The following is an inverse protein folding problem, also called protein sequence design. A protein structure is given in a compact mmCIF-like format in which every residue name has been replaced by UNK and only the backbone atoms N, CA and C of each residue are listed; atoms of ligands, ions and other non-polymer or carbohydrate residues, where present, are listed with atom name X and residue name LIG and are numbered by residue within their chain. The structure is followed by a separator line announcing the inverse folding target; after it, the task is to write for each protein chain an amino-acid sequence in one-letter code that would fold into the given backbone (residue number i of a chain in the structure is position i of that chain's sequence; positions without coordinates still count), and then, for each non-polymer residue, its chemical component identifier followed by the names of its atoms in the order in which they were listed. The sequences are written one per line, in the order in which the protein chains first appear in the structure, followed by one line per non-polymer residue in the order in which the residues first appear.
data_IF_324547083916
#
_entry.id   IF_324547083916
#
_cell.length_a   1.000
_cell.length_b   1.000
_cell.length_c   1.000
_cell.angle_alpha   90.00
_cell.angle_beta   90.00
_cell.angle_gamma   90.00
#
_symmetry.space_group_name_H-M   'P 1'
#
loop_
_entity.id
_entity.type
_entity.pdbx_description
1 polymer ?
#
# COMPACT_ATOMS: atom_id res chain seq x y z
N UNK A 1 0.92 15.14 15.80
CA UNK A 1 1.15 13.91 15.39
C UNK A 1 2.75 14.23 14.58
N UNK A 2 3.80 15.04 15.65
CA UNK A 2 4.61 15.96 15.05
C UNK A 2 6.11 14.52 15.31
N UNK A 3 5.73 12.92 15.43
CA UNK A 3 6.18 11.90 15.54
C UNK A 3 6.26 11.05 14.74
N UNK A 4 5.23 11.12 13.41
CA UNK A 4 4.61 10.38 12.62
C UNK A 4 5.82 10.23 11.44
N UNK A 5 6.38 9.60 11.27
CA UNK A 5 7.29 9.56 10.03
C UNK A 5 7.21 8.08 9.18
N UNK A 6 7.52 8.63 7.56
CA UNK A 6 7.72 7.55 6.37
C UNK A 6 8.90 7.35 6.08
N UNK A 7 9.11 5.45 5.33
CA UNK A 7 10.29 5.40 5.29
C UNK A 7 9.84 4.11 4.62
N UNK A 8 10.60 3.57 3.90
CA UNK A 8 10.62 2.51 2.67
C UNK A 8 10.66 1.49 3.64
N UNK A 9 9.89 0.32 3.30
CA UNK A 9 9.84 -0.87 4.39
C UNK A 9 11.53 -1.64 4.51
N UNK A 10 11.36 -2.08 5.43
CA UNK A 10 12.81 -2.57 5.11
C UNK A 10 12.60 -4.89 5.74
N UNK A 11 13.61 -5.32 5.43
CA UNK A 11 13.69 -6.72 5.97
C UNK A 11 12.36 -6.70 7.39
N UNK A 12 13.71 -6.12 8.27
CA UNK A 12 13.05 -6.51 9.78
C UNK A 12 11.91 -5.66 9.63
N UNK A 13 11.13 -5.31 9.04
CA UNK A 13 9.65 -4.71 9.47
C UNK A 13 8.64 -5.48 9.72
N UNK A 14 8.80 -7.14 8.54
CA UNK A 14 7.87 -7.93 8.17
C UNK A 14 6.95 -8.35 9.04
N UNK A 15 7.50 -9.02 10.78
CA UNK A 15 6.85 -9.22 11.28
C UNK A 15 5.49 -8.81 11.76
N UNK A 16 6.27 -6.99 11.70
CA UNK A 16 5.02 -5.67 12.34
C UNK A 16 3.72 -5.29 11.17
N UNK A 17 3.92 -5.55 10.09
CA UNK A 17 3.75 -5.18 8.74
C UNK A 17 2.81 -6.56 8.56
N UNK A 18 3.43 -7.73 8.30
CA UNK A 18 2.40 -8.75 8.26
C UNK A 18 1.22 -8.90 9.63
N UNK A 19 1.67 -8.62 10.88
CA UNK A 19 0.50 -8.36 11.54
C UNK A 19 -0.43 -7.30 11.00
N UNK A 20 -0.06 -5.62 10.59
CA UNK A 20 -0.63 -4.97 9.94
C UNK A 20 -1.80 -5.62 8.81
N UNK A 21 -1.28 -6.81 7.88
CA UNK A 21 -1.95 -7.05 6.99
C UNK A 21 -2.84 -8.14 7.54
N UNK A 22 -3.04 -8.44 8.53
CA UNK A 22 -4.13 -9.78 8.85
C UNK A 22 -5.35 -8.99 9.29
N UNK A 23 -4.98 -7.77 9.12
CA UNK A 23 -6.86 -6.70 9.77
C UNK A 23 -6.97 -6.67 7.90
N UNK A 24 -6.65 -6.85 6.74
CA UNK A 24 -7.33 -6.45 5.65
C UNK A 24 -7.90 -8.17 5.22
N UNK A 25 -6.95 -9.23 5.40
CA UNK A 25 -6.81 -10.71 4.81
C UNK A 25 -6.02 -11.25 5.55
N UNK A 26 -6.50 -12.54 6.61
CA UNK A 26 -5.66 -13.04 7.44
C UNK A 26 -4.53 -13.70 6.42
N UNK A 27 -3.25 -14.20 6.43
CA UNK A 27 -2.05 -14.67 5.90
C UNK A 27 -1.80 -16.17 6.89
N UNK A 28 -2.35 -17.54 6.42
CA UNK A 28 -1.74 -17.94 6.85
C UNK A 28 0.44 -18.47 6.89
N UNK A 29 0.69 -18.10 7.73
CA UNK A 29 2.25 -18.04 7.78
C UNK A 29 2.47 -19.31 7.46
N UNK A 30 1.90 -20.35 7.63
CA UNK A 30 2.67 -21.65 7.65
C UNK A 30 2.82 -21.54 6.50
N UNK A 31 2.51 -21.30 5.69
CA UNK A 31 2.24 -21.61 3.98
C UNK A 31 2.71 -20.70 2.99
N UNK A 32 3.67 -19.68 3.73
CA UNK A 32 4.83 -18.85 3.67
C UNK A 32 6.08 -18.72 3.57
N UNK A 33 6.56 -19.03 3.09
CA UNK A 33 8.19 -18.78 3.34
C UNK A 33 8.73 -17.27 2.84
N UNK A 34 8.58 -16.41 4.79
CA UNK A 34 8.55 -15.17 4.75
C UNK A 34 10.05 -14.65 4.32
N UNK A 35 11.38 -15.14 4.33
CA UNK A 35 12.53 -15.15 3.20
C UNK A 35 12.32 -14.93 1.68
N UNK A 36 11.90 -16.18 1.53
CA UNK A 36 11.45 -16.19 0.24
C UNK A 36 10.58 -14.74 -0.32
N UNK A 37 9.53 -14.64 0.22
CA UNK A 37 8.73 -13.94 -0.12
C UNK A 37 9.17 -12.23 -0.01
N UNK A 38 10.00 -12.37 0.79
CA UNK A 38 11.27 -10.97 1.11
C UNK A 38 12.02 -10.62 -0.44
N UNK A 39 12.64 -11.56 -0.19
CA UNK A 39 13.98 -12.24 -2.06
C UNK A 39 13.13 -11.49 -2.96
N UNK A 40 12.32 -11.93 -3.37
CA UNK A 40 11.39 -11.73 -4.58
C UNK A 40 10.40 -10.29 -4.48
N UNK A 41 10.03 -10.34 -3.11
CA UNK A 41 9.21 -8.76 -3.36
C UNK A 41 10.21 -7.42 -3.41
N UNK A 42 11.16 -7.96 -2.45
CA UNK A 42 12.76 -6.99 -2.71
C UNK A 42 13.45 -6.71 -4.18
N UNK A 43 13.02 -7.46 -5.05
CA UNK A 43 13.61 -8.04 -6.34
C UNK A 43 13.00 -6.59 -7.42
N UNK A 44 11.43 -6.43 -7.03
CA UNK A 44 10.69 -5.99 -7.98
C UNK A 44 10.72 -4.37 -7.76
N UNK A 45 11.24 -4.09 -8.64
CA UNK A 45 11.81 -2.20 -8.55
C UNK A 45 10.85 -1.57 -8.94
N UNK A 46 9.94 -2.03 -9.50
CA UNK A 46 8.08 -1.33 -9.83
C UNK A 46 7.75 -1.17 -8.41
N UNK A 47 7.84 -1.87 -7.37
CA UNK A 47 6.93 -1.92 -5.99
C UNK A 47 7.70 -0.81 -5.45
N UNK A 48 6.86 0.49 -5.35
CA UNK A 48 7.59 1.22 -3.70
C UNK A 48 6.48 0.91 -2.61
N UNK A 49 7.20 0.21 -1.43
CA UNK A 49 6.14 -0.12 -0.20
C UNK A 49 7.09 0.90 0.90
N UNK A 50 6.00 1.13 1.70
CA UNK A 50 6.15 2.47 3.31
C UNK A 50 5.71 2.28 4.31
N UNK A 51 6.59 2.19 5.14
CA UNK A 51 5.53 2.10 6.76
C UNK A 51 5.78 3.10 7.37
N UNK A 52 4.77 3.47 8.25
CA UNK A 52 4.44 4.90 8.88
C UNK A 52 4.76 4.42 10.43
N UNK A 53 5.68 5.37 10.97
CA UNK A 53 6.07 4.83 12.37
C UNK A 53 6.06 5.66 13.33
N UNK A 54 5.02 5.46 14.08
CA UNK A 54 4.91 6.63 15.40
C UNK A 54 5.56 5.71 17.16
N UNK A 55 6.86 6.76 17.21
CA UNK A 55 7.25 5.95 18.50
C UNK A 55 7.48 4.70 18.48
N UNK A 56 8.35 4.94 17.29
CA UNK A 56 9.17 3.05 17.50
C UNK A 56 8.31 2.32 17.12
N UNK A 57 6.95 2.04 16.80
CA UNK A 57 5.91 1.16 16.04
C UNK A 57 5.75 1.74 14.58
N UNK A 58 5.98 0.41 13.70
CA UNK A 58 4.98 0.94 12.82
C UNK A 58 3.79 0.65 13.04
N UNK A 59 2.83 1.22 12.64
CA UNK A 59 1.46 1.89 12.80
C UNK A 59 0.62 1.56 11.63
N UNK A 60 1.69 2.26 9.87
CA UNK A 60 1.19 2.22 8.72
C UNK A 60 1.79 1.41 7.77
N UNK A 61 1.17 0.80 6.69
CA UNK A 61 1.97 0.23 5.87
C UNK A 61 0.86 0.71 4.31
N UNK A 62 1.57 0.56 3.15
CA UNK A 62 1.21 0.68 1.84
C UNK A 62 2.13 0.89 1.02
N UNK A 63 1.72 0.28 -0.59
CA UNK A 63 2.56 0.29 -1.51
C UNK A 63 1.87 0.97 -2.95
N UNK A 64 3.01 1.60 -3.55
CA UNK A 64 2.31 2.07 -5.06
C UNK A 64 3.42 1.40 -6.05
N UNK A 65 2.61 0.43 -7.14
CA UNK A 65 3.16 -0.03 -8.28
C UNK A 65 3.56 1.01 -9.42
N UNK A 66 4.76 1.19 -9.94
CA UNK A 66 4.76 1.68 -10.65
C UNK A 66 5.04 1.68 -12.27
N UNK A 67 3.88 1.75 -13.21
CA UNK A 67 4.27 0.57 -14.21
C UNK A 67 4.52 1.74 -15.58
N UNK A 68 5.72 1.22 -16.10
CA UNK A 68 5.98 2.82 -17.33
C UNK A 68 5.01 1.55 -18.47
N UNK A 69 4.38 2.36 -19.15
CA UNK A 69 3.47 1.59 -20.43
C UNK A 69 4.85 1.78 -21.50
N UNK A 70 4.56 0.59 -22.51
CA UNK A 70 4.93 1.08 -23.71
C UNK A 70 4.80 1.96 -24.80
N UNK A 71 3.73 2.69 -24.31
CA UNK A 71 3.22 4.35 -25.52
C UNK A 71 3.60 5.16 -24.82
N UNK A 72 4.98 4.90 -23.95
CA UNK A 72 5.99 5.69 -22.65
C UNK A 72 5.17 6.95 -21.66
N UNK A 73 3.71 6.42 -21.53
CA UNK A 73 3.10 6.85 -20.25
C UNK A 73 3.43 6.09 -18.81
N UNK A 74 3.36 6.87 -17.88
CA UNK A 74 3.59 6.35 -16.22
C UNK A 74 2.29 6.13 -15.39
N UNK A 75 2.01 5.04 -14.97
CA UNK A 75 1.11 5.22 -13.97
C UNK A 75 1.13 4.37 -12.74
N UNK A 76 0.57 4.75 -11.92
CA UNK A 76 0.78 4.34 -10.13
C UNK A 76 -0.52 3.45 -9.69
N UNK A 77 -0.60 2.49 -9.50
CA UNK A 77 -1.45 1.95 -8.56
C UNK A 77 -0.93 1.41 -7.13
N UNK A 78 -2.04 2.09 -6.43
CA UNK A 78 -2.08 2.20 -5.01
C UNK A 78 -2.76 0.14 -4.46
N UNK A 79 -1.71 -0.09 -3.67
CA UNK A 79 -2.36 -1.50 -2.80
C UNK A 79 -2.03 -1.67 -1.68
N UNK A 80 -2.69 -2.45 -1.11
CA UNK A 80 -2.34 -2.90 0.81
C UNK A 80 -2.02 -1.51 1.74
N UNK A 81 -3.46 -0.71 1.24
CA UNK A 81 -3.35 0.29 2.38
C UNK A 81 -3.73 0.06 3.64
N UNK A 82 -2.88 0.27 4.79
CA UNK A 82 -3.44 -0.02 6.11
C UNK A 82 -3.37 0.84 6.79
N UNK A 83 -4.06 0.80 7.87
CA UNK A 83 -3.56 2.01 9.26
C UNK A 83 -4.19 0.92 10.58
N UNK A 84 -2.72 0.76 11.45
CA UNK A 84 -3.26 0.10 12.82
C UNK A 84 -4.53 0.35 13.14
N UNK A 85 -5.37 -0.28 13.55
CA UNK A 85 -7.29 0.28 13.92
C UNK A 85 -7.17 0.77 15.13
N UNK A 86 -6.12 0.72 16.03
CA UNK A 86 -5.81 1.61 17.40
C UNK A 86 -5.31 2.67 16.61
N UNK A 87 -4.89 3.30 15.85
CA UNK A 87 -4.68 5.34 15.21
C UNK A 87 -5.71 5.50 14.42
N UNK A 88 -6.27 4.75 14.30
CA UNK A 88 -7.81 5.42 13.33
C UNK A 88 -8.09 6.69 13.47
N UNK A 89 -8.85 7.64 12.95
CA UNK A 89 -8.93 8.96 13.66
C UNK A 89 -8.37 9.78 13.52
N UNK A 90 -6.98 9.42 13.22
CA UNK A 90 -5.80 10.58 13.68
C UNK A 90 -5.47 10.94 12.34
N UNK A 91 -6.00 10.88 11.10
CA UNK A 91 -5.59 11.02 9.53
C UNK A 91 -4.62 10.42 9.53
N UNK A 92 -3.91 9.60 10.02
CA UNK A 92 -2.63 8.84 9.63
C UNK A 92 -2.86 7.98 7.96
N UNK A 93 -4.08 7.97 7.47
CA UNK A 93 -4.15 6.92 6.42
C UNK A 93 -4.50 8.04 5.32
N UNK A 94 -4.91 9.43 5.67
CA UNK A 94 -4.27 10.66 4.69
C UNK A 94 -3.04 11.22 4.13
N UNK A 95 -2.34 10.96 5.55
CA UNK A 95 -0.82 11.59 5.30
C UNK A 95 -0.01 10.30 4.38
N UNK A 96 -0.53 8.68 5.11
CA UNK A 96 -0.26 7.56 4.01
C UNK A 96 -0.31 7.65 2.41
N UNK A 97 -1.66 7.63 1.97
CA UNK A 97 -1.84 8.25 0.47
C UNK A 97 -0.79 9.52 0.29
N UNK A 98 -0.68 10.61 0.93
CA UNK A 98 -0.14 11.78 0.20
C UNK A 98 1.38 11.50 -0.11
N UNK A 99 1.61 10.90 0.74
CA UNK A 99 3.29 9.96 0.42
C UNK A 99 3.14 9.23 -0.63
N UNK A 100 2.43 8.71 -0.68
CA UNK A 100 2.40 7.55 -1.79
C UNK A 100 2.30 8.17 -3.48
N UNK A 101 1.21 9.87 -3.05
CA UNK A 101 1.05 10.54 -4.11
C UNK A 101 2.08 10.92 -4.17
N UNK A 102 3.23 11.62 -3.43
CA UNK A 102 4.02 12.13 -3.26
C UNK A 102 5.34 10.92 -4.43
N UNK A 103 5.48 9.81 -4.50
CA UNK A 103 6.17 8.70 -4.94
C UNK A 103 5.78 8.76 -6.67
N UNK A 104 4.57 8.91 -6.63
CA UNK A 104 3.92 9.04 -7.97
C UNK A 104 4.18 10.42 -8.88
N UNK A 105 4.33 11.23 -7.84
CA UNK A 105 5.16 12.29 -8.87
C UNK A 105 6.24 12.17 -9.00
N UNK A 106 7.21 12.14 -7.88
CA UNK A 106 8.86 11.64 -8.59
C UNK A 106 8.70 10.82 -9.91
N UNK A 107 7.87 10.08 -10.06
CA UNK A 107 8.00 8.78 -11.37
C UNK A 107 6.96 9.53 -12.40
N UNK A 108 6.93 10.64 -12.72
CA UNK A 108 6.05 11.37 -13.20
C UNK A 108 4.81 10.22 -13.52
N UNK A 109 4.12 10.07 -13.14
CA UNK A 109 2.95 9.10 -13.08
C UNK A 109 1.86 10.21 -13.38
N UNK A 110 0.80 10.00 -14.78
CA UNK A 110 -0.20 10.33 -15.70
C UNK A 110 -1.31 10.51 -14.44
N UNK A 111 -1.47 8.86 -13.89
CA UNK A 111 -2.59 8.72 -13.26
C UNK A 111 -2.09 8.16 -12.10
N UNK A 112 -3.37 7.76 -10.72
CA UNK A 112 -2.94 6.65 -9.85
C UNK A 112 -4.58 6.33 -9.97
N UNK A 113 -4.46 4.40 -9.79
CA UNK A 113 -5.91 4.18 -9.22
C UNK A 113 -4.99 3.12 -8.01
N UNK A 114 -6.61 2.89 -7.82
CA UNK A 114 -6.72 1.74 -6.35
C UNK A 114 -8.03 1.35 -6.51
N UNK A 115 -8.32 0.29 -5.82
CA UNK A 115 -9.16 -0.57 -5.55
C UNK A 115 -9.60 -0.52 -4.26
N UNK A 116 -10.48 0.24 -3.87
CA UNK A 116 -11.08 0.06 -2.39
C UNK A 116 -13.02 -0.25 -2.64
N UNK A 117 -13.13 -0.65 -0.96
CA UNK A 117 -15.09 -1.45 -1.11
C UNK A 117 -16.00 0.63 -1.07
N UNK A 118 -16.74 -0.18 -1.31
CA UNK A 118 -17.94 0.69 -1.58
C UNK A 118 -17.85 2.37 -0.35
N UNK A 119 -17.48 1.75 0.79
CA UNK A 119 -17.88 2.26 1.95
C UNK A 119 -16.67 2.99 2.40
N UNK A 120 -14.99 3.32 1.45
CA UNK A 120 -14.58 4.12 1.80
C UNK A 120 -14.21 4.64 0.39
N UNK A 121 -15.32 4.79 -0.08
CA UNK A 121 -15.00 5.78 -1.60
C UNK A 121 -15.21 7.86 -1.24
N UNK A 122 -16.08 7.54 -0.32
CA UNK A 122 -15.96 9.13 0.81
C UNK A 122 -14.50 9.70 1.21
N UNK A 123 -13.97 8.69 1.49
CA UNK A 123 -12.28 9.07 1.94
C UNK A 123 -11.56 9.29 1.12
N UNK A 124 -11.51 8.45 0.12
CA UNK A 124 -10.95 8.54 -1.50
C UNK A 124 -11.11 10.08 -2.01
N UNK A 125 -12.07 10.16 -1.81
CA UNK A 125 -12.79 11.44 -2.79
C UNK A 125 -12.07 12.46 -2.43
N UNK A 126 -12.28 12.81 -0.78
CA UNK A 126 -11.69 13.64 -0.17
C UNK A 126 -10.15 14.19 -0.57
N UNK A 127 -9.83 13.10 -1.18
CA UNK A 127 -8.63 13.31 -1.27
C UNK A 127 -7.97 13.50 -2.47
N UNK A 128 -9.00 13.14 -3.52
CA UNK A 128 -9.15 13.85 -4.97
C UNK A 128 -9.31 12.55 -5.97
N UNK A 129 -9.76 11.41 -5.37
CA UNK A 129 -9.68 10.14 -5.73
C UNK A 129 -11.27 10.25 -6.60
N UNK A 130 -11.79 9.80 -7.69
CA UNK A 130 -12.82 9.39 -8.01
C UNK A 130 -13.10 7.97 -8.57
N UNK A 131 -14.29 7.85 -8.66
CA UNK A 131 -15.18 6.52 -8.91
C UNK A 131 -14.72 6.29 -10.54
N UNK A 132 -14.29 5.35 -10.53
CA UNK A 132 -13.82 4.94 -12.50
C UNK A 132 -13.97 3.81 -12.87
N UNK A 133 -14.66 3.33 -13.51
CA UNK A 133 -14.47 1.53 -14.48
C UNK A 133 -15.16 0.66 -13.12
N UNK A 134 -15.11 -0.61 -13.36
CA UNK A 134 -15.75 -1.55 -12.79
C UNK A 134 -13.89 -2.72 -12.34
N UNK A 135 -13.73 -3.06 -11.14
CA UNK A 135 -13.11 -3.99 -10.84
C UNK A 135 -13.66 -5.03 -11.26
N UNK A 136 -12.88 -6.26 -11.45
CA UNK A 136 -13.20 -7.62 -12.02
C UNK A 136 -12.10 -8.18 -11.36
N UNK A 137 -12.46 -9.64 -10.54
CA UNK A 137 -11.36 -10.46 -9.89
C UNK A 137 -11.80 -12.16 -10.26
N UNK A 138 -10.52 -12.48 -11.02
CA UNK A 138 -10.38 -14.29 -11.31
C UNK A 138 -9.25 -14.53 -10.17
N UNK A 139 -9.81 -15.82 -9.33
CA UNK A 139 -8.34 -16.70 -8.93
C UNK A 139 -8.35 -17.78 -9.69
N UNK A 140 -6.66 -17.38 -10.28
CA UNK A 140 -6.11 -18.47 -10.61
C UNK A 140 -5.41 -19.89 -9.90
N UNK A 141 -5.30 -20.65 -10.33
CA UNK A 141 -4.34 -21.50 -9.23
C UNK A 141 -5.25 -21.54 -8.17
N UNK A 142 -6.67 -21.81 -7.75
CA UNK A 142 -7.19 -22.06 -6.72
C UNK A 142 -7.56 -23.43 -6.33
N UNK A 143 -7.65 -24.45 -5.42
CA UNK A 143 -7.93 -25.92 -5.29
C UNK A 143 -9.60 -25.36 -5.03
#
# INVERSE_FOLDING_TARGET
MDNLIFREVKKEDLSQVHKLLDQLKLIDKNKIDLDLAWDNFSQNTSVNSIVGILDDKIIAYGSIIIENKIRGEVAGHIEDIVVNENYRGLYIGNKLINELVNISKINNCYRITLFCKERLTKFYSRIGFKVDSVNMKKYVNKD
#
